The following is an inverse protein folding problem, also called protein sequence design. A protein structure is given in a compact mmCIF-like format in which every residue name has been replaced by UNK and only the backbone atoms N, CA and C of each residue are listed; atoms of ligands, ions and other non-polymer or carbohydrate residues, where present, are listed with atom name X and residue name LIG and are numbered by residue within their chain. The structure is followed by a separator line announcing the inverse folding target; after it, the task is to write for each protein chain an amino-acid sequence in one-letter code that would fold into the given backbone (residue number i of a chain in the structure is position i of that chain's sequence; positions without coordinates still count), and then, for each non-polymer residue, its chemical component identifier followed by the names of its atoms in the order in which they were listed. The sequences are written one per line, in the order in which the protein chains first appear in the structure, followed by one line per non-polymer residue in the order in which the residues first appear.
data_IF_360938211455
#
_entry.id   IF_360938211455
#
_cell.length_a   1.000
_cell.length_b   1.000
_cell.length_c   1.000
_cell.angle_alpha   90.00
_cell.angle_beta   90.00
_cell.angle_gamma   90.00
#
_symmetry.space_group_name_H-M   'P 1'
#
loop_
_entity.id
_entity.type
_entity.pdbx_description
1 polymer ?
#
# COMPACT_ATOMS: atom_id res chain seq x y z
N UNK A 1 -10.19 6.52 -8.42
CA UNK A 1 -9.15 7.34 -7.40
C UNK A 1 -9.60 8.70 -7.60
N UNK A 2 -10.19 9.18 -6.29
CA UNK A 2 -10.73 10.34 -5.63
C UNK A 2 -9.73 11.00 -5.84
N UNK A 3 -10.07 12.41 -6.45
CA UNK A 3 -9.95 13.74 -7.05
C UNK A 3 -8.32 14.06 -6.28
N UNK A 4 -8.64 13.80 -4.83
CA UNK A 4 -8.14 14.31 -4.04
C UNK A 4 -6.65 12.96 -3.65
N UNK A 5 -7.24 12.36 -4.07
CA UNK A 5 -6.02 10.68 -3.85
C UNK A 5 -4.71 10.85 -5.06
N UNK A 6 -5.54 11.34 -5.70
CA UNK A 6 -4.81 11.80 -7.49
C UNK A 6 -3.37 13.05 -7.23
N UNK A 7 -3.86 13.97 -6.40
CA UNK A 7 -3.39 15.08 -5.94
C UNK A 7 -2.06 14.78 -4.90
N UNK A 8 -2.34 14.02 -4.03
CA UNK A 8 -1.68 13.60 -2.98
C UNK A 8 -0.35 12.61 -3.54
N UNK A 9 -0.90 11.17 -4.29
CA UNK A 9 0.19 10.82 -5.16
C UNK A 9 1.56 12.12 -6.06
N UNK A 10 0.59 12.74 -6.78
CA UNK A 10 1.60 13.58 -7.59
C UNK A 10 2.51 14.48 -6.49
N UNK A 11 2.00 14.80 -5.42
CA UNK A 11 2.44 15.44 -4.70
C UNK A 11 3.80 15.08 -3.84
N UNK A 12 3.11 13.64 -3.80
CA UNK A 12 4.47 12.29 -3.08
C UNK A 12 5.94 12.13 -4.33
N UNK A 13 5.21 12.63 -5.53
CA UNK A 13 6.33 11.94 -6.14
C UNK A 13 7.20 13.23 -6.82
N UNK A 14 6.44 14.47 -6.33
CA UNK A 14 7.61 16.16 -6.29
C UNK A 14 8.48 15.63 -5.36
N UNK A 15 8.28 15.45 -3.95
CA UNK A 15 8.48 15.39 -2.62
C UNK A 15 9.89 14.15 -2.75
N UNK A 16 9.87 13.02 -3.99
CA UNK A 16 10.84 12.18 -4.00
C UNK A 16 11.32 12.68 -4.87
N UNK A 17 10.99 12.98 -6.10
CA UNK A 17 11.77 13.93 -6.71
C UNK A 17 12.81 14.55 -6.86
N UNK A 18 12.87 15.51 -5.26
CA UNK A 18 13.68 16.37 -4.78
C UNK A 18 14.72 15.83 -4.56
N UNK A 19 14.05 14.56 -3.46
CA UNK A 19 15.10 13.74 -2.27
C UNK A 19 15.90 12.51 -3.14
N UNK A 20 15.37 12.11 -4.38
CA UNK A 20 16.52 11.32 -4.98
C UNK A 20 17.25 11.93 -5.98
N UNK A 21 17.38 13.05 -6.16
CA UNK A 21 17.55 14.24 -7.53
C UNK A 21 17.35 13.81 -8.91
N UNK A 22 16.29 13.05 -8.96
CA UNK A 22 15.64 12.17 -10.40
C UNK A 22 14.07 12.43 -10.72
N UNK A 23 13.94 12.81 -11.09
CA UNK A 23 12.17 12.44 -11.99
C UNK A 23 11.48 11.40 -11.51
N UNK A 24 10.85 11.33 -10.58
CA UNK A 24 9.42 10.29 -10.25
C UNK A 24 8.57 10.46 -10.82
N UNK A 25 7.81 9.61 -11.82
CA UNK A 25 6.09 9.90 -12.35
C UNK A 25 5.47 8.97 -11.23
N UNK A 26 4.19 8.74 -11.35
CA UNK A 26 3.06 8.06 -10.81
C UNK A 26 3.32 7.04 -11.55
N UNK A 27 3.86 6.76 -13.09
CA UNK A 27 4.04 5.29 -13.37
C UNK A 27 4.78 4.38 -12.68
N UNK A 28 6.36 5.40 -12.64
CA UNK A 28 7.53 4.60 -11.74
C UNK A 28 7.34 4.13 -10.47
N UNK A 29 6.62 5.21 -9.86
CA UNK A 29 6.37 4.37 -8.37
C UNK A 29 5.36 3.76 -8.04
N UNK A 30 4.42 3.48 -8.90
CA UNK A 30 3.27 2.66 -8.87
C UNK A 30 4.15 1.19 -9.55
N UNK A 31 4.90 1.01 -10.29
CA UNK A 31 5.86 -0.13 -10.67
C UNK A 31 6.22 -0.70 -9.32
N UNK A 32 7.19 0.61 -8.78
CA UNK A 32 8.03 -0.35 -7.83
C UNK A 32 7.62 -0.43 -7.03
N UNK A 33 6.16 -0.26 -6.06
CA UNK A 33 5.14 -0.56 -5.46
C UNK A 33 4.97 -1.58 -5.52
N UNK A 34 4.80 -1.78 -6.64
CA UNK A 34 4.01 -3.47 -6.98
C UNK A 34 4.91 -4.45 -7.17
N UNK A 35 6.27 -3.84 -7.48
CA UNK A 35 7.43 -4.83 -6.86
C UNK A 35 7.87 -5.43 -5.84
N UNK A 36 7.49 -4.22 -5.06
CA UNK A 36 7.99 -4.27 -3.74
C UNK A 36 6.65 -5.00 -2.93
N UNK A 37 5.75 -5.15 -3.23
CA UNK A 37 4.16 -5.63 -3.08
C UNK A 37 4.45 -7.06 -3.13
N UNK A 38 5.36 -7.68 -4.68
CA UNK A 38 5.54 -9.05 -5.10
C UNK A 38 6.70 -9.44 -4.18
N UNK A 39 7.81 -9.01 -4.20
CA UNK A 39 8.47 -9.25 -2.95
C UNK A 39 7.98 -9.61 -1.60
N UNK A 40 7.05 -8.77 -1.21
CA UNK A 40 6.62 -9.35 0.12
C UNK A 40 5.56 -10.47 0.01
N UNK A 41 4.91 -10.94 -0.61
CA UNK A 41 3.79 -12.22 -1.53
C UNK A 41 3.91 -13.00 0.11
N UNK A 42 4.98 -13.52 0.36
CA UNK A 42 4.85 -14.81 1.05
C UNK A 42 4.72 -14.14 2.30
N UNK A 43 5.11 -13.41 2.68
CA UNK A 43 4.75 -12.78 4.54
C UNK A 43 3.09 -11.78 3.93
N UNK A 44 2.44 -11.41 3.08
CA UNK A 44 1.20 -10.92 2.86
C UNK A 44 0.40 -11.97 3.46
N UNK A 45 0.72 -13.31 2.44
CA UNK A 45 -0.59 -14.42 2.42
C UNK A 45 0.24 -15.06 3.73
N UNK A 46 1.27 -15.15 4.72
CA UNK A 46 0.86 -15.71 5.68
C UNK A 46 -0.01 -15.29 7.06
N UNK A 47 0.02 -13.35 6.89
CA UNK A 47 -0.71 -12.71 7.33
C UNK A 47 -2.20 -13.17 7.56
N UNK A 48 -2.34 -13.42 5.85
CA UNK A 48 -3.73 -13.13 5.17
C UNK A 48 -4.60 -14.52 5.84
N UNK A 49 -3.67 -15.65 5.92
CA UNK A 49 -4.13 -17.28 6.74
C UNK A 49 -4.34 -17.09 7.91
N UNK A 50 -3.72 -16.12 8.42
CA UNK A 50 -4.05 -15.66 9.80
C UNK A 50 -5.39 -15.16 10.52
N UNK A 51 -6.30 -14.35 9.53
CA UNK A 51 -7.40 -13.97 9.10
C UNK A 51 -8.21 -15.47 9.17
N UNK A 52 -8.64 -15.66 10.74
CA UNK A 52 -9.86 -16.53 10.22
C UNK A 52 -11.47 -15.86 10.05
N UNK A 53 -11.62 -16.64 8.86
CA UNK A 53 -13.37 -16.35 8.49
C UNK A 53 -13.47 -15.32 8.00
N UNK A 54 -13.44 -15.22 6.19
CA UNK A 54 -14.20 -14.40 5.50
C UNK A 54 -15.57 -14.13 5.93
N UNK A 55 -15.54 -12.85 6.98
CA UNK A 55 -17.32 -12.45 7.40
C UNK A 55 -17.27 -11.61 6.56
N UNK A 56 -18.06 -12.18 5.26
CA UNK A 56 -18.67 -10.89 4.55
C UNK A 56 -19.46 -9.85 5.56
N UNK A 57 -19.20 -8.82 5.66
CA UNK A 57 -19.60 -7.80 5.99
C UNK A 57 -21.36 -7.40 5.97
N UNK A 58 -22.24 -7.03 6.48
CA UNK A 58 -23.47 -7.08 6.18
C UNK A 58 -23.58 -5.96 5.76
N UNK A 59 -23.18 -5.54 3.97
CA UNK A 59 -24.20 -4.60 3.07
C UNK A 59 -23.30 -3.41 3.27
N UNK A 60 -22.22 -2.85 4.34
CA UNK A 60 -21.34 -2.11 4.61
C UNK A 60 -19.71 -2.22 3.95
N UNK A 61 -19.97 -1.56 2.36
CA UNK A 61 -18.83 -1.86 1.77
C UNK A 61 -17.40 -1.10 2.37
N UNK A 62 -17.96 -0.13 2.93
CA UNK A 62 -17.38 0.98 3.79
C UNK A 62 -16.59 0.48 5.27
N UNK A 63 -17.15 -0.24 5.66
CA UNK A 63 -16.54 -0.73 6.92
C UNK A 63 -15.10 -1.92 6.38
N UNK A 64 -16.03 -2.53 5.27
CA UNK A 64 -14.84 -3.60 4.41
C UNK A 64 -13.87 -3.23 4.02
N UNK A 65 -13.88 -1.74 2.79
CA UNK A 65 -12.59 -0.91 2.57
C UNK A 65 -11.81 -0.88 3.69
N UNK A 66 -12.17 -0.03 4.98
CA UNK A 66 -11.54 0.18 5.73
C UNK A 66 -10.87 -0.48 6.70
N UNK A 67 -11.40 -2.23 6.95
CA UNK A 67 -10.30 -3.04 7.30
C UNK A 67 -9.54 -3.28 6.56
N UNK A 68 -9.95 -3.74 5.19
CA UNK A 68 -9.01 -4.14 4.34
C UNK A 68 -7.48 -2.98 3.89
N UNK A 69 -7.64 -1.78 3.92
CA UNK A 69 -7.11 -0.41 4.22
C UNK A 69 -6.44 -0.71 5.24
N UNK A 70 -6.71 -0.84 6.55
CA UNK A 70 -6.35 -1.54 7.77
C UNK A 70 -5.13 -2.60 7.90
N UNK A 71 -5.54 -3.73 7.45
CA UNK A 71 -4.61 -4.50 7.31
C UNK A 71 -3.47 -4.51 5.84
N UNK A 72 -3.50 -4.05 4.98
CA UNK A 72 -3.02 -3.40 4.12
C UNK A 72 -2.28 -2.27 4.34
N UNK A 73 -1.75 -1.49 5.55
CA UNK A 73 -1.36 -0.17 6.17
C UNK A 73 -0.42 -1.28 7.09
N UNK A 74 -1.19 -2.51 7.89
CA UNK A 74 0.04 -2.71 8.72
C UNK A 74 1.17 -3.88 8.25
N UNK A 75 0.62 -4.29 6.97
CA UNK A 75 1.89 -5.03 6.01
C UNK A 75 2.87 -4.28 5.37
N UNK A 76 2.32 -2.64 4.98
CA UNK A 76 3.13 -2.25 4.38
C UNK A 76 4.46 -1.38 5.89
N UNK A 77 4.06 -1.19 6.88
CA UNK A 77 4.82 -0.31 7.63
C UNK A 77 5.33 -1.28 8.18
N UNK A 78 4.99 -2.75 8.68
CA UNK A 78 5.41 -3.83 8.86
C UNK A 78 6.83 -4.40 7.67
N UNK A 79 6.87 -4.17 6.54
CA UNK A 79 7.49 -4.46 5.45
C UNK A 79 8.77 -3.13 5.52
N UNK A 80 8.14 -2.02 5.79
CA UNK A 80 9.03 -0.63 5.27
C UNK A 80 10.23 -0.63 7.03
N UNK A 81 9.44 -1.23 8.14
CA UNK A 81 10.43 -1.53 9.21
C UNK A 81 11.83 -2.62 8.95
N UNK A 82 11.33 -3.38 8.36
CA UNK A 82 12.07 -4.77 7.46
C UNK A 82 13.58 -4.03 7.28
N UNK A 83 12.85 -3.28 5.95
CA UNK A 83 14.17 -2.81 5.07
C UNK A 83 15.13 -1.71 5.78
N UNK A 84 14.64 -1.08 6.48
CA UNK A 84 14.94 0.06 7.53
C UNK A 84 15.94 -0.43 8.23
N UNK A 85 16.34 -1.69 8.42
CA UNK A 85 17.63 -1.65 9.42
C UNK A 85 18.63 -2.28 8.49
#
# INVERSE_FOLDING_TARGET
MHPDDKRRVESLCVRLSESLRATVRPSNLMRSLLLLAQDCEPSLQAEARGVRGLRRPANDDRQGMAEFERLLAVVLRDGVARTSR
#
